data_IF_629618208599
#
_entry.id   IF_629618208599
#
_cell.length_a   1.000
_cell.length_b   1.000
_cell.length_c   1.000
_cell.angle_alpha   90.00
_cell.angle_beta   90.00
_cell.angle_gamma   90.00
#
_symmetry.space_group_name_H-M   'P 1'
#
loop_
_entity.id
_entity.type
_entity.pdbx_description
1 polymer ?
#
# COMPACT_ATOMS: atom_id res chain seq x y z
N UNK A 1 -13.18 -11.57 -33.42
CA UNK A 1 -12.69 -12.82 -32.60
C UNK A 1 -13.36 -11.96 -30.81
N UNK A 2 -13.40 -13.49 -30.19
CA UNK A 2 -14.68 -13.61 -29.33
C UNK A 2 -13.18 -12.84 -27.71
N UNK A 3 -12.28 -12.92 -27.58
CA UNK A 3 -11.19 -12.16 -26.86
C UNK A 3 -11.01 -10.59 -27.25
N UNK A 4 -11.36 -9.95 -28.56
CA UNK A 4 -11.15 -8.68 -28.22
C UNK A 4 -11.99 -7.76 -27.31
N UNK A 5 -13.39 -8.51 -27.41
CA UNK A 5 -14.60 -7.71 -26.51
C UNK A 5 -13.92 -8.07 -25.08
N UNK A 6 -13.48 -8.91 -24.73
CA UNK A 6 -13.20 -9.05 -23.65
C UNK A 6 -12.13 -7.91 -23.25
N UNK A 7 -11.31 -6.91 -23.90
CA UNK A 7 -9.91 -6.39 -23.77
C UNK A 7 -10.45 -4.57 -24.70
N UNK A 8 -11.82 -4.73 -24.69
CA UNK A 8 -12.09 -3.17 -24.81
C UNK A 8 -12.42 -2.39 -23.74
N UNK A 9 -11.90 -1.50 -24.24
CA UNK A 9 -11.40 0.02 -23.16
C UNK A 9 -12.71 0.54 -22.68
N UNK A 10 -13.62 0.26 -23.64
CA UNK A 10 -15.30 1.21 -23.51
C UNK A 10 -16.32 0.32 -24.05
N UNK A 11 -17.72 -0.06 -23.47
CA UNK A 11 -18.70 -0.74 -23.62
C UNK A 11 -19.61 0.17 -22.89
N UNK A 12 -20.62 0.32 -23.95
CA UNK A 12 -22.33 0.73 -23.38
C UNK A 12 -22.82 0.16 -22.23
N UNK A 13 -22.41 -0.71 -21.89
CA UNK A 13 -22.93 -1.42 -20.55
C UNK A 13 -22.15 -0.73 -19.09
N UNK A 14 -21.22 -0.16 -19.76
CA UNK A 14 -20.32 0.74 -18.67
C UNK A 14 -21.35 1.66 -17.50
N UNK A 15 -22.40 2.26 -18.09
CA UNK A 15 -22.83 3.49 -17.81
C UNK A 15 -23.71 2.31 -16.57
N UNK A 16 -24.20 1.44 -16.47
CA UNK A 16 -24.97 0.74 -15.69
C UNK A 16 -24.27 -0.11 -14.38
N UNK A 17 -22.67 -0.06 -14.42
CA UNK A 17 -21.78 -0.46 -13.48
C UNK A 17 -21.36 0.91 -12.51
N UNK A 18 -21.92 1.98 -12.42
CA UNK A 18 -21.62 2.71 -11.62
C UNK A 18 -22.06 2.59 -9.66
N UNK A 19 -22.63 1.45 -9.25
CA UNK A 19 -22.73 1.27 -8.43
C UNK A 19 -21.63 -0.18 -7.65
N UNK A 20 -21.29 -0.70 -8.94
CA UNK A 20 -19.94 -1.30 -8.71
C UNK A 20 -18.48 -0.38 -8.26
N UNK A 21 -18.42 0.58 -9.28
CA UNK A 21 -17.45 1.41 -9.28
C UNK A 21 -17.26 2.15 -7.97
N UNK A 22 -18.61 2.64 -7.27
CA UNK A 22 -18.87 3.30 -6.32
C UNK A 22 -18.38 2.26 -5.13
N UNK A 23 -18.69 0.62 -4.57
CA UNK A 23 -18.48 -0.20 -4.04
C UNK A 23 -16.85 -0.29 -4.11
N UNK A 24 -15.96 -0.29 -4.82
CA UNK A 24 -14.52 -0.43 -5.39
C UNK A 24 -13.58 0.74 -4.50
N UNK A 25 -14.56 1.86 -4.78
CA UNK A 25 -13.75 3.18 -4.49
C UNK A 25 -13.89 3.22 -2.76
N UNK A 26 -15.14 3.12 -2.41
CA UNK A 26 -15.56 2.33 -1.08
C UNK A 26 -14.50 1.47 -0.23
N UNK A 27 -14.32 0.21 -0.81
CA UNK A 27 -13.27 -0.32 0.24
C UNK A 27 -12.21 0.25 0.13
N UNK A 28 -11.70 0.90 -1.09
CA UNK A 28 -10.36 1.44 -0.67
C UNK A 28 -10.37 2.68 0.07
N UNK A 29 -11.56 3.35 0.22
CA UNK A 29 -12.02 4.42 1.59
C UNK A 29 -11.32 3.59 2.92
N UNK A 30 -12.16 2.38 3.16
CA UNK A 30 -12.05 2.03 3.93
C UNK A 30 -10.72 1.79 4.41
N UNK A 31 -10.26 0.79 3.16
CA UNK A 31 -8.54 0.64 4.07
C UNK A 31 -7.79 1.43 3.91
N UNK A 32 -7.70 2.89 3.51
CA UNK A 32 -6.97 3.86 3.96
C UNK A 32 -7.64 4.29 5.47
N UNK A 33 -8.78 4.53 5.69
CA UNK A 33 -9.30 5.08 7.08
C UNK A 33 -8.48 4.19 8.23
N UNK A 34 -8.62 3.00 8.06
CA UNK A 34 -8.49 1.78 9.02
C UNK A 34 -6.72 1.89 8.94
N UNK A 35 -6.01 1.54 7.73
CA UNK A 35 -4.44 2.00 8.00
C UNK A 35 -4.27 3.37 8.53
N UNK A 36 -4.71 4.76 8.69
CA UNK A 36 -4.38 5.75 9.26
C UNK A 36 -4.45 5.35 10.85
N UNK A 37 -5.60 5.48 11.20
CA UNK A 37 -6.68 5.03 12.27
C UNK A 37 -5.68 3.55 12.82
N UNK A 38 -4.77 2.57 12.79
CA UNK A 38 -4.17 1.96 12.87
C UNK A 38 -2.86 2.58 13.37
N UNK A 39 -2.04 3.13 12.40
CA UNK A 39 -0.86 3.89 12.71
C UNK A 39 -1.10 5.09 13.75
N UNK A 40 -2.33 5.91 13.91
CA UNK A 40 -2.13 6.57 14.49
C UNK A 40 -2.56 6.15 16.49
N UNK A 41 -3.02 4.62 16.32
CA UNK A 41 -3.38 4.18 17.50
C UNK A 41 -2.12 3.44 17.66
N UNK A 42 -1.13 3.10 16.65
CA UNK A 42 0.20 2.53 16.98
C UNK A 42 -0.08 1.14 17.31
N UNK A 43 -0.96 0.55 16.55
CA UNK A 43 -1.69 -0.74 16.38
C UNK A 43 -0.95 -1.66 15.03
N UNK A 44 -0.27 -0.62 14.60
CA UNK A 44 0.40 -1.85 13.30
C UNK A 44 1.73 -2.43 14.14
N UNK A 45 1.24 -3.44 13.92
CA UNK A 45 2.76 -4.92 14.29
C UNK A 45 3.28 -5.53 13.35
N UNK A 46 4.23 -5.00 12.82
CA UNK A 46 5.34 -6.12 11.69
C UNK A 46 5.58 -7.26 12.39
N UNK A 47 5.71 -8.30 12.02
CA UNK A 47 6.40 -9.63 12.89
C UNK A 47 7.75 -9.52 12.51
N UNK A 48 8.46 -10.43 13.62
CA UNK A 48 9.78 -10.90 13.07
C UNK A 48 11.13 -9.40 12.98
N UNK A 49 11.73 -9.40 12.01
CA UNK A 49 12.29 -8.73 11.33
C UNK A 49 12.47 -6.90 11.21
N UNK A 50 10.74 -6.80 10.80
CA UNK A 50 9.84 -5.66 10.69
C UNK A 50 8.75 -5.03 11.30
N UNK A 51 8.95 -3.65 11.72
CA UNK A 51 7.88 -2.98 12.63
C UNK A 51 7.80 -1.54 12.22
N UNK A 52 6.41 -1.34 12.13
CA UNK A 52 5.95 -0.09 12.12
C UNK A 52 5.80 0.56 13.60
N UNK A 53 6.60 1.74 13.82
CA UNK A 53 6.39 2.69 14.66
C UNK A 53 5.87 4.18 14.50
N UNK A 54 5.38 4.89 15.49
CA UNK A 54 4.99 5.90 15.19
C UNK A 54 5.81 7.16 15.56
N UNK A 55 6.28 8.05 14.74
CA UNK A 55 7.29 9.67 14.85
C UNK A 55 6.48 11.08 15.04
N UNK A 56 5.57 11.18 15.63
CA UNK A 56 4.79 12.34 16.04
C UNK A 56 3.64 11.98 14.94
N UNK A 57 3.55 12.42 13.94
CA UNK A 57 2.12 12.07 13.06
C UNK A 57 2.71 10.92 11.78
N UNK A 58 3.62 10.72 11.65
CA UNK A 58 4.22 9.52 10.85
C UNK A 58 4.50 8.22 10.93
N UNK A 59 3.75 7.29 10.48
CA UNK A 59 4.43 5.90 10.47
C UNK A 59 5.64 5.75 10.01
N UNK A 60 6.57 5.12 10.48
CA UNK A 60 7.66 4.58 10.29
C UNK A 60 7.96 3.50 9.95
N UNK A 61 8.21 2.55 8.94
CA UNK A 61 8.60 1.44 8.91
C UNK A 61 10.14 0.94 9.47
N UNK A 62 10.44 0.25 10.94
CA UNK A 62 11.66 -0.14 10.66
C UNK A 62 12.10 -1.45 10.20
N UNK A 63 12.75 -2.11 9.42
CA UNK A 63 13.42 -3.25 9.02
C UNK A 63 14.58 -3.31 9.68
N UNK A 64 14.78 -4.30 10.06
CA UNK A 64 16.62 -4.95 10.35
C UNK A 64 16.68 -6.17 10.28
N UNK A 65 18.01 -6.57 9.50
CA UNK A 65 19.14 -7.02 8.39
C UNK A 65 20.16 -7.22 9.19
N UNK A 66 20.90 -7.94 9.37
CA UNK A 66 22.50 -8.54 9.53
C UNK A 66 23.11 -7.44 10.81
N UNK A 67 22.67 -6.64 11.43
CA UNK A 67 22.53 -5.70 12.23
C UNK A 67 22.86 -4.29 12.06
N UNK A 68 21.98 -4.42 10.55
CA UNK A 68 21.93 -3.14 9.94
C UNK A 68 20.42 -2.81 9.98
N UNK A 69 20.09 -1.17 10.36
CA UNK A 69 18.20 -1.48 10.49
C UNK A 69 17.58 -0.01 9.35
N UNK A 70 16.90 -0.41 7.95
CA UNK A 70 16.68 0.38 7.44
C UNK A 70 15.36 1.50 7.86
N UNK A 71 15.34 3.00 7.88
CA UNK A 71 14.07 2.93 8.29
C UNK A 71 13.43 4.12 7.17
N UNK A 72 11.91 3.47 6.69
CA UNK A 72 11.36 4.32 5.87
C UNK A 72 9.95 4.75 6.26
N UNK A 73 9.38 5.73 5.70
CA UNK A 73 8.47 6.33 5.63
C UNK A 73 7.15 5.31 4.76
N UNK A 74 6.46 4.35 5.75
CA UNK A 74 5.17 3.62 5.31
C UNK A 74 4.14 4.39 4.48
N UNK A 75 3.97 5.22 3.96
CA UNK A 75 3.16 5.87 3.27
C UNK A 75 3.40 5.93 2.10
N UNK A 76 2.25 5.15 1.54
CA UNK A 76 2.43 5.08 -0.03
C UNK A 76 2.31 6.20 -1.13
N UNK A 77 3.41 6.49 -1.80
CA UNK A 77 3.80 7.98 -2.87
C UNK A 77 2.77 7.74 -3.51
N UNK A 78 1.87 7.26 -4.09
CA UNK A 78 0.52 6.87 -4.57
C UNK A 78 -0.36 8.16 -4.19
N UNK A 79 -1.02 7.87 -3.25
CA UNK A 79 -2.07 8.18 -2.80
C UNK A 79 -2.60 7.92 -1.29
N UNK A 80 -0.87 8.03 -0.76
CA UNK A 80 -0.66 8.51 0.71
C UNK A 80 -1.43 7.08 1.69
N UNK A 81 -1.67 5.93 1.10
CA UNK A 81 -2.34 4.73 2.26
C UNK A 81 -0.69 4.42 2.72
N UNK A 82 -1.25 3.81 4.13
CA UNK A 82 0.13 3.34 5.19
C UNK A 82 0.03 1.66 4.80
N UNK A 83 1.10 1.55 4.41
CA UNK A 83 1.62 0.69 4.04
C UNK A 83 1.33 -0.99 5.52
N UNK A 84 1.60 -2.10 4.65
CA UNK A 84 1.47 -3.13 5.47
C UNK A 84 2.78 -4.21 5.17
N UNK A 85 3.27 -4.33 6.32
CA UNK A 85 4.63 -5.15 6.32
C UNK A 85 3.94 -6.44 5.48
N UNK A 86 4.71 -7.30 4.72
CA UNK A 86 4.62 -8.59 4.39
C UNK A 86 5.75 -9.48 4.67
N UNK A 87 5.76 -10.53 5.34
CA UNK A 87 7.00 -11.09 6.28
C UNK A 87 7.10 -12.41 4.77
N UNK A 88 6.50 -12.78 4.05
CA UNK A 88 6.67 -13.95 2.92
C UNK A 88 7.63 -13.05 2.17
N UNK A 89 7.86 -11.91 2.00
CA UNK A 89 8.47 -11.36 0.52
C UNK A 89 9.32 -10.35 0.75
N UNK A 90 9.25 -10.03 2.13
CA UNK A 90 9.75 -8.78 3.06
C UNK A 90 10.54 -7.79 2.36
N UNK A 91 8.68 -7.47 1.95
CA UNK A 91 8.13 -6.28 1.37
C UNK A 91 7.43 -5.44 2.41
N UNK A 92 7.08 -3.87 1.74
CA UNK A 92 5.74 -2.79 2.07
C UNK A 92 4.98 -3.16 0.62
N UNK A 93 3.88 -3.33 1.52
CA UNK A 93 2.49 -3.47 0.41
C UNK A 93 1.65 -2.43 0.62
N UNK A 94 0.92 -1.83 0.10
CA UNK A 94 -0.05 -1.05 0.00
C UNK A 94 -1.12 -1.39 -0.57
N UNK A 95 -2.04 -1.28 0.83
CA UNK A 95 -3.44 -2.20 0.43
C UNK A 95 -4.45 -1.44 -0.34
N UNK A 96 -4.50 -0.09 -1.24
CA UNK A 96 -5.31 0.67 -1.60
C UNK A 96 -5.07 0.06 -3.62
N UNK A 97 -4.12 -0.20 -3.89
CA UNK A 97 -4.22 -0.33 -5.09
C UNK A 97 -2.65 -1.07 -5.39
N UNK A 98 -2.03 -1.60 -4.60
CA UNK A 98 -0.89 -2.96 -4.95
C UNK A 98 0.29 -2.33 -5.10
N UNK A 99 0.69 -0.97 -5.21
CA UNK A 99 1.85 -0.62 -4.53
C UNK A 99 2.87 -1.42 -3.90
N UNK A 100 4.21 -1.71 -4.25
CA UNK A 100 4.80 -2.48 -3.35
C UNK A 100 6.41 -1.81 -3.23
N UNK A 101 6.92 -2.44 -2.46
CA UNK A 101 8.10 -1.93 -1.74
C UNK A 101 9.11 -2.53 -1.26
N UNK A 102 10.79 -2.97 -1.58
CA UNK A 102 11.89 -3.38 -0.61
C UNK A 102 11.42 -2.29 0.81
N UNK A 103 12.10 -3.73 1.64
CA UNK A 103 12.22 -3.65 2.59
C UNK A 103 12.80 -2.06 3.14
N UNK A 104 13.98 -1.74 2.27
CA UNK A 104 14.71 -0.41 2.36
C UNK A 104 13.91 0.82 1.66
N UNK A 105 12.49 0.17 1.01
CA UNK A 105 11.91 1.30 0.47
C UNK A 105 11.97 1.62 -0.96
N UNK A 106 12.59 0.82 -1.67
CA UNK A 106 12.88 0.97 -3.01
C UNK A 106 11.62 0.30 -3.96
N UNK A 107 10.57 0.91 -5.28
CA UNK A 107 9.56 0.79 -5.34
C UNK A 107 9.96 -0.77 -6.30
N UNK A 108 9.25 -2.11 -6.22
CA UNK A 108 8.91 -3.14 -6.90
C UNK A 108 7.65 -3.06 -7.39
N UNK A 109 7.00 -2.83 -7.49
CA UNK A 109 5.82 -2.50 -8.44
C UNK A 109 4.79 -1.44 -7.94
N UNK A 110 3.92 -1.03 -8.99
CA UNK A 110 2.96 -0.38 -8.32
C UNK A 110 2.19 0.27 -9.93
N UNK A 111 1.40 0.97 -9.52
CA UNK A 111 0.99 3.17 -9.94
C UNK A 111 1.64 4.10 -9.04
N UNK A 112 2.63 3.39 -8.24
CA UNK A 112 3.56 4.36 -7.66
C UNK A 112 4.42 4.44 -8.50
N UNK A 113 5.45 5.67 -8.81
CA UNK A 113 6.28 6.01 -9.74
C UNK A 113 7.51 6.46 -8.93
N UNK A 114 7.43 6.31 -7.46
CA UNK A 114 8.65 6.67 -6.89
C UNK A 114 9.08 5.52 -5.81
N UNK A 115 10.03 5.55 -4.90
CA UNK A 115 10.14 5.08 -3.60
C UNK A 115 9.68 5.85 -2.86
N UNK A 116 9.80 4.53 -1.27
CA UNK A 116 9.97 5.55 -0.58
C UNK A 116 10.63 6.28 0.28
N UNK A 117 10.19 7.56 0.92
CA UNK A 117 10.90 8.27 1.76
C UNK A 117 11.92 7.98 2.85
N UNK A 118 13.23 7.09 2.48
CA UNK A 118 14.04 7.03 3.44
C UNK A 118 14.45 7.90 4.76
N UNK A 119 14.66 7.35 5.73
CA UNK A 119 14.81 8.11 7.19
C UNK A 119 16.16 7.89 8.13
#
# INVERSE_FOLDING_TARGET
MRWAEAFQSYSPTQLFDLPAAVRANGEVAMEMTAGWGDALAGRQRGTGRARIVREGFLPVGEYTSNGHTDRVCVVCPHLGGVLRWNDVEDSWDCPLHGSRFTAAGTLLEGPATSDLRRL
#
